data_IF_096360007455
#
_entry.id   IF_096360007455
#
_cell.length_a   1.000
_cell.length_b   1.000
_cell.length_c   1.000
_cell.angle_alpha   90.00
_cell.angle_beta   90.00
_cell.angle_gamma   90.00
#
_symmetry.space_group_name_H-M   'P 1'
#
loop_
_entity.id
_entity.type
_entity.pdbx_description
1 polymer ?
#
# COMPACT_ATOMS: atom_id res chain seq x y z
N UNK A 1 11.40 -0.34 -5.52
CA UNK A 1 10.56 0.25 -3.69
C UNK A 1 11.72 0.90 -2.79
N UNK A 2 12.52 0.03 -2.34
CA UNK A 2 13.62 -0.14 -1.45
C UNK A 2 14.88 1.16 -1.98
N UNK A 3 15.60 0.92 -3.22
CA UNK A 3 16.17 2.16 -3.92
C UNK A 3 15.61 3.32 -3.55
N UNK A 4 14.70 3.77 -3.78
CA UNK A 4 13.88 4.82 -4.21
C UNK A 4 13.21 5.71 -2.67
N UNK A 5 12.95 4.39 -1.44
CA UNK A 5 13.20 4.99 0.02
C UNK A 5 14.44 4.99 0.41
N UNK A 6 15.31 4.56 0.31
CA UNK A 6 16.65 5.18 0.76
C UNK A 6 17.16 6.13 0.34
N UNK A 7 16.94 6.79 -1.86
CA UNK A 7 17.03 7.91 -2.29
C UNK A 7 16.64 9.01 -1.27
N UNK A 8 15.12 8.95 -1.19
CA UNK A 8 14.61 9.65 -0.56
C UNK A 8 15.13 10.24 1.29
N UNK A 9 15.40 9.17 1.39
CA UNK A 9 15.71 9.28 3.09
C UNK A 9 17.27 9.82 3.48
N UNK A 10 18.09 9.86 2.34
CA UNK A 10 19.28 10.39 1.75
C UNK A 10 18.81 12.13 1.77
N UNK A 11 18.32 12.77 0.78
CA UNK A 11 17.53 13.80 0.57
C UNK A 11 17.04 14.50 1.79
N UNK A 12 15.89 13.52 2.12
CA UNK A 12 15.43 14.27 3.61
C UNK A 12 16.04 14.34 5.01
N UNK A 13 17.22 13.46 5.04
CA UNK A 13 18.19 13.95 5.97
C UNK A 13 19.15 15.24 5.77
N UNK A 14 19.10 15.51 4.71
CA UNK A 14 20.17 16.64 3.83
C UNK A 14 19.86 17.89 3.99
N UNK A 15 18.45 18.22 3.25
CA UNK A 15 17.75 19.35 3.33
C UNK A 15 17.29 20.07 4.26
N UNK A 16 16.67 21.01 3.79
CA UNK A 16 16.27 22.24 4.70
C UNK A 16 15.14 22.87 4.88
N UNK A 17 14.22 22.81 4.92
CA UNK A 17 13.44 21.86 6.55
C UNK A 17 14.43 20.78 6.39
N UNK A 18 14.59 20.28 7.64
CA UNK A 18 14.69 18.36 7.40
C UNK A 18 13.71 17.83 7.95
N UNK A 19 13.22 16.32 6.80
CA UNK A 19 12.42 16.13 7.40
C UNK A 19 11.63 15.65 5.71
N UNK A 20 10.16 14.73 6.24
CA UNK A 20 10.01 14.64 5.11
C UNK A 20 8.36 13.33 5.18
N UNK A 21 8.03 12.88 3.78
CA UNK A 21 7.04 12.09 4.17
C UNK A 21 7.20 10.81 3.02
N UNK A 22 7.16 9.57 3.72
CA UNK A 22 6.92 8.65 2.41
C UNK A 22 5.91 7.81 2.50
N UNK A 23 5.21 7.39 1.44
CA UNK A 23 3.82 6.37 1.69
C UNK A 23 4.43 5.29 0.79
N UNK A 24 4.64 4.59 1.07
CA UNK A 24 4.70 3.05 0.06
C UNK A 24 3.44 2.57 -0.14
N UNK A 25 3.46 2.37 -1.41
CA UNK A 25 2.31 1.75 -2.12
C UNK A 25 2.28 -0.14 -1.65
N UNK A 26 1.50 -0.22 -0.98
CA UNK A 26 1.31 -1.97 -0.57
C UNK A 26 0.15 -2.67 -1.19
N UNK A 27 -0.60 -3.13 -0.61
CA UNK A 27 -1.87 -3.97 -1.02
C UNK A 27 -2.20 -4.89 0.06
N UNK A 28 -3.63 -5.10 -0.09
CA UNK A 28 -4.17 -5.75 0.72
C UNK A 28 -3.45 -7.64 0.80
N UNK A 29 -2.94 -7.87 -0.54
CA UNK A 29 -1.95 -9.30 0.11
C UNK A 29 -1.00 -8.76 0.52
N UNK A 30 -0.28 -7.59 1.75
CA UNK A 30 0.23 -7.77 2.74
C UNK A 30 -0.08 -8.42 3.53
N UNK A 31 -1.84 -8.64 3.51
CA UNK A 31 -2.47 -9.31 4.83
C UNK A 31 -2.77 -10.39 4.55
N UNK A 32 -3.32 -11.22 3.33
CA UNK A 32 -3.80 -12.16 3.42
C UNK A 32 -3.84 -12.31 1.46
N UNK A 33 -2.77 -13.74 1.17
CA UNK A 33 -2.70 -14.21 -0.24
C UNK A 33 -3.91 -14.02 -1.22
N UNK A 34 -4.07 -14.35 -2.42
CA UNK A 34 -4.51 -15.08 -3.52
C UNK A 34 -3.67 -16.44 -4.09
N UNK A 35 -4.51 -17.44 -4.32
CA UNK A 35 -4.49 -18.43 -5.29
C UNK A 35 -3.19 -18.01 -6.01
N UNK A 36 -2.29 -18.52 -6.50
CA UNK A 36 -0.82 -18.34 -7.56
C UNK A 36 -0.30 -17.06 -7.37
N UNK A 37 0.01 -15.93 -6.01
CA UNK A 37 0.19 -14.75 -6.06
C UNK A 37 1.59 -15.14 -5.14
N UNK A 38 2.46 -16.48 -4.85
CA UNK A 38 3.69 -16.30 -4.06
C UNK A 38 4.35 -15.04 -4.10
N UNK A 39 5.18 -14.34 -5.44
CA UNK A 39 6.22 -13.54 -5.52
C UNK A 39 5.91 -12.37 -5.07
N UNK A 40 4.17 -11.92 -5.77
CA UNK A 40 3.56 -10.82 -5.40
C UNK A 40 3.30 -10.71 -3.96
N UNK A 41 2.50 -11.42 -3.04
CA UNK A 41 2.52 -11.93 -1.88
C UNK A 41 3.63 -11.11 -1.04
N UNK A 42 5.06 -12.42 -1.33
CA UNK A 42 6.20 -12.22 -0.83
C UNK A 42 6.48 -10.65 -0.69
N UNK A 43 6.35 -9.98 -2.01
CA UNK A 43 6.63 -8.39 -2.07
C UNK A 43 5.97 -7.98 -1.36
N UNK A 44 4.33 -8.10 -1.17
CA UNK A 44 3.99 -7.07 -0.35
C UNK A 44 4.17 -7.24 0.67
N UNK A 45 4.37 -8.17 1.49
CA UNK A 45 4.50 -8.30 2.92
C UNK A 45 5.85 -7.49 3.33
N UNK A 46 7.26 -7.72 2.37
CA UNK A 46 8.06 -6.91 2.72
C UNK A 46 8.01 -5.35 2.80
N UNK A 47 7.70 -4.84 1.55
CA UNK A 47 6.70 -3.60 1.88
C UNK A 47 6.41 -3.45 3.36
N UNK A 48 5.66 -4.37 3.98
CA UNK A 48 5.38 -3.67 5.25
C UNK A 48 6.10 -3.64 6.25
N UNK A 49 7.29 -4.97 6.24
CA UNK A 49 8.90 -4.40 7.10
C UNK A 49 9.42 -3.24 6.63
N UNK A 50 9.66 -2.85 5.60
CA UNK A 50 10.63 -2.11 5.03
C UNK A 50 9.81 -0.79 5.23
N UNK A 51 8.11 -0.58 5.89
CA UNK A 51 7.39 0.66 5.79
C UNK A 51 7.79 1.34 7.66
N UNK A 52 7.82 -0.39 8.51
CA UNK A 52 8.18 -0.21 9.55
C UNK A 52 9.49 0.46 10.20
N UNK A 53 9.63 -0.39 9.28
CA UNK A 53 11.58 0.01 9.70
C UNK A 53 12.27 1.13 9.37
N UNK A 54 11.52 1.80 8.02
CA UNK A 54 12.20 3.39 7.92
C UNK A 54 10.88 4.10 8.88
N UNK A 55 10.12 4.31 9.26
CA UNK A 55 9.25 4.42 10.32
C UNK A 55 9.66 4.74 11.85
N UNK A 56 10.18 3.50 11.96
CA UNK A 56 11.41 3.75 13.26
C UNK A 56 12.46 4.31 13.15
N UNK A 57 13.57 4.16 11.90
CA UNK A 57 14.73 4.60 12.40
C UNK A 57 14.92 5.92 11.76
N UNK A 58 13.97 6.33 10.71
CA UNK A 58 13.80 8.17 10.52
C UNK A 58 12.94 8.91 11.42
N UNK A 59 12.97 8.30 12.63
CA UNK A 59 11.86 9.12 13.66
C UNK A 59 13.32 10.59 14.19
N UNK A 60 14.23 10.35 14.27
CA UNK A 60 15.22 11.31 14.84
C UNK A 60 15.47 12.50 13.63
N UNK A 61 15.29 12.50 12.31
CA UNK A 61 14.68 12.97 11.57
C UNK A 61 14.06 13.61 10.69
N UNK A 62 12.83 13.70 11.57
CA UNK A 62 11.40 14.17 11.26
C UNK A 62 10.78 13.22 9.57
N UNK A 63 11.31 12.20 9.25
CA UNK A 63 10.62 11.42 8.21
C UNK A 63 9.57 10.83 8.48
N UNK A 64 8.21 11.16 8.20
CA UNK A 64 7.48 10.47 8.55
C UNK A 64 7.09 9.28 7.12
N UNK A 65 6.83 8.02 7.87
CA UNK A 65 6.78 6.87 6.71
C UNK A 65 5.19 6.10 7.10
N UNK A 66 4.60 6.14 5.93
CA UNK A 66 3.00 5.55 5.66
C UNK A 66 2.91 4.11 4.51
N UNK A 67 2.08 3.20 4.89
CA UNK A 67 1.39 2.49 3.48
C UNK A 67 0.50 2.80 3.59
N UNK A 68 -0.07 2.38 2.04
CA UNK A 68 -1.07 2.01 1.43
C UNK A 68 -1.67 1.12 1.22
N UNK A 69 -2.65 0.27 1.59
CA UNK A 69 -3.02 -0.80 0.98
C UNK A 69 -3.81 -1.01 0.03
N UNK A 70 -4.02 -0.98 -1.21
CA UNK A 70 -5.20 -1.13 -2.01
C UNK A 70 -5.52 -2.37 -2.63
N UNK A 71 -6.64 -2.32 -2.34
CA UNK A 71 -7.53 -3.70 -2.91
C UNK A 71 -8.44 -3.37 -4.17
N UNK A 72 -8.48 -3.96 -5.22
CA UNK A 72 -9.06 -4.04 -6.24
C UNK A 72 -9.30 -2.31 -6.74
N UNK A 73 -8.61 -1.64 -6.90
CA UNK A 73 -8.55 -0.34 -7.86
C UNK A 73 -8.65 -0.44 -9.29
N UNK A 74 -9.64 0.43 -9.52
CA UNK A 74 -10.05 -0.29 -11.45
C UNK A 74 -8.64 0.32 -12.44
N UNK A 75 -7.53 -0.20 -12.47
CA UNK A 75 -6.37 -0.55 -13.44
C UNK A 75 -6.22 -1.56 -14.61
N UNK A 76 -5.72 -1.12 -15.48
CA UNK A 76 -5.04 -2.03 -16.62
C UNK A 76 -4.66 -3.17 -15.82
N UNK A 77 -3.45 -3.53 -15.16
CA UNK A 77 -3.51 -4.29 -14.19
C UNK A 77 -4.67 -4.95 -13.57
N UNK A 78 -5.77 -4.82 -13.37
CA UNK A 78 -6.94 -5.34 -12.59
C UNK A 78 -8.49 -5.72 -13.69
N UNK A 79 -7.83 -5.39 -14.93
CA UNK A 79 -8.68 -5.91 -15.89
C UNK A 79 -9.12 -7.33 -16.00
N UNK A 80 -8.44 -8.14 -16.13
CA UNK A 80 -8.76 -9.62 -15.66
C UNK A 80 -9.64 -9.76 -14.18
N UNK A 81 -9.71 -8.51 -13.29
CA UNK A 81 -10.87 -8.88 -12.60
C UNK A 81 -12.20 -8.95 -12.80
N UNK A 82 -12.21 -8.41 -13.75
CA UNK A 82 -13.73 -7.92 -14.75
C UNK A 82 -14.36 -9.38 -15.33
N UNK A 83 -13.38 -10.45 -15.51
CA UNK A 83 -13.54 -11.43 -16.64
C UNK A 83 -13.48 -12.75 -15.27
N UNK A 84 -13.33 -12.31 -14.02
CA UNK A 84 -13.20 -13.38 -12.88
C UNK A 84 -11.95 -13.70 -12.29
N UNK A 85 -12.00 -13.96 -10.93
CA UNK A 85 -10.84 -14.52 -10.43
C UNK A 85 -10.86 -15.42 -10.00
N UNK A 86 -9.62 -16.32 -9.22
CA UNK A 86 -9.80 -17.47 -8.37
C UNK A 86 -10.02 -17.14 -7.28
N UNK A 87 -10.74 -17.81 -6.52
CA UNK A 87 -10.93 -17.86 -5.17
C UNK A 87 -10.38 -18.99 -4.03
N UNK A 88 -9.75 -19.01 -3.15
CA UNK A 88 -9.40 -19.61 -2.03
C UNK A 88 -10.05 -21.12 -1.97
N UNK A 89 -11.51 -21.09 -2.72
CA UNK A 89 -12.25 -22.42 -2.94
C UNK A 89 -11.88 -22.84 -4.05
N UNK A 90 -11.36 -22.39 -5.48
CA UNK A 90 -10.95 -23.09 -6.62
C UNK A 90 -12.09 -22.21 -7.30
N UNK A 91 -13.00 -21.80 -6.96
CA UNK A 91 -14.10 -20.85 -8.02
C UNK A 91 -13.36 -19.92 -8.39
N UNK A 92 -14.38 -19.72 -9.57
CA UNK A 92 -13.99 -18.05 -10.19
C UNK A 92 -15.00 -17.21 -9.94
N UNK A 93 -14.39 -16.56 -9.02
CA UNK A 93 -15.99 -15.26 -9.10
C UNK A 93 -14.82 -13.45 -9.60
N UNK A 94 -16.17 -13.23 -10.59
CA UNK A 94 -15.93 -11.61 -10.85
C UNK A 94 -15.78 -10.62 -9.03
N UNK A 95 -14.90 -9.64 -9.34
CA UNK A 95 -14.83 -8.97 -7.74
C UNK A 95 -15.38 -7.55 -8.33
N UNK A 96 -15.74 -6.33 -7.44
CA UNK A 96 -15.73 -5.44 -7.38
C UNK A 96 -14.17 -5.01 -7.58
N UNK A 97 -14.46 -3.52 -8.33
CA UNK A 97 -13.44 -2.72 -7.89
C UNK A 97 -13.87 -1.41 -8.21
N UNK A 98 -13.12 -0.29 -7.62
CA UNK A 98 -13.23 1.16 -6.94
C UNK A 98 -12.68 1.67 -8.17
N UNK A 99 -13.02 2.85 -8.33
CA UNK A 99 -12.45 3.92 -9.21
C UNK A 99 -10.97 4.46 -8.45
N UNK A 100 -10.29 4.45 -9.33
CA UNK A 100 -8.87 4.80 -8.73
C UNK A 100 -8.33 6.36 -8.59
N UNK A 101 -9.24 7.17 -9.09
CA UNK A 101 -9.49 8.57 -7.95
C UNK A 101 -9.55 8.73 -6.18
N UNK A 102 -10.30 7.42 -6.18
CA UNK A 102 -10.55 7.03 -4.26
C UNK A 102 -8.81 7.00 -3.68
N UNK A 103 -7.95 6.02 -4.62
CA UNK A 103 -6.84 5.92 -4.04
C UNK A 103 -6.22 7.21 -3.87
N UNK A 104 -6.11 7.58 -5.20
CA UNK A 104 -5.22 9.08 -5.43
C UNK A 104 -5.73 9.92 -4.32
N UNK A 105 -7.17 10.43 -3.52
CA UNK A 105 -7.94 11.11 -3.02
C UNK A 105 -7.21 10.55 -1.26
N UNK A 106 -6.96 9.36 -0.96
CA UNK A 106 -6.24 8.65 -0.17
C UNK A 106 -4.80 9.31 0.11
N UNK A 107 -4.09 8.96 -0.58
CA UNK A 107 -2.83 9.45 -0.64
C UNK A 107 -2.50 10.71 -0.65
N UNK A 108 -3.52 11.78 -1.11
CA UNK A 108 -3.80 13.20 -1.37
C UNK A 108 -3.65 13.44 0.30
N UNK A 109 -4.58 12.59 1.03
CA UNK A 109 -5.02 13.44 2.27
C UNK A 109 -3.70 12.68 3.64
N UNK A 110 -3.11 11.57 2.97
CA UNK A 110 -1.53 11.16 3.72
C UNK A 110 -0.77 12.23 4.00
N UNK A 111 -0.56 12.57 2.42
CA UNK A 111 0.15 13.65 2.05
C UNK A 111 0.24 15.49 2.64
N UNK A 112 -0.73 15.63 3.09
CA UNK A 112 -1.03 16.73 3.24
C UNK A 112 -1.37 17.22 5.07
N UNK A 113 -0.81 16.05 5.81
CA UNK A 113 -0.75 15.93 7.38
C UNK A 113 0.31 16.56 7.27
N UNK A 114 0.31 17.10 8.83
CA UNK A 114 1.78 17.90 9.31
C UNK A 114 2.40 16.33 9.79
N UNK A 115 4.22 16.83 9.58
CA UNK A 115 5.02 15.88 9.91
C UNK A 115 4.88 15.20 11.19
N UNK A 116 4.32 15.82 12.36
CA UNK A 116 3.72 15.39 13.61
C UNK A 116 2.70 14.45 13.23
N UNK A 117 1.97 14.15 12.43
CA UNK A 117 1.46 13.32 12.09
C UNK A 117 1.01 12.13 11.19
N UNK A 118 0.99 10.91 11.38
CA UNK A 118 1.12 9.91 10.34
C UNK A 118 -0.09 8.83 10.49
N UNK A 119 -0.55 8.51 9.36
CA UNK A 119 -1.17 7.46 8.74
C UNK A 119 0.24 6.42 8.73
N UNK A 120 0.49 5.59 9.66
CA UNK A 120 1.33 3.91 9.66
C UNK A 120 0.32 3.39 8.69
N UNK A 121 -0.37 2.59 8.80
CA UNK A 121 -0.94 1.90 7.85
C UNK A 121 -2.87 2.49 7.24
N UNK A 122 -2.69 2.25 6.00
CA UNK A 122 -4.51 2.78 5.63
C UNK A 122 -4.47 1.71 4.73
N UNK A 123 -6.17 0.97 4.77
CA UNK A 123 -6.18 -0.17 3.56
C UNK A 123 -7.46 0.44 3.00
N UNK A 124 -7.64 0.87 1.55
CA UNK A 124 -8.44 1.22 0.90
C UNK A 124 -8.96 -0.01 -0.19
N UNK A 125 -10.14 -0.19 -0.49
CA UNK A 125 -10.59 -1.04 -1.20
C UNK A 125 -12.03 -1.27 -1.75
N UNK A 126 -12.54 -1.51 -2.85
CA UNK A 126 -13.81 -1.86 -2.93
C UNK A 126 -14.18 -2.75 -2.23
N UNK A 127 -16.06 -1.86 -1.74
CA UNK A 127 -16.37 -1.93 -0.53
C UNK A 127 -17.00 -3.88 -0.40
N UNK A 128 -17.38 -3.94 -1.73
CA UNK A 128 -18.23 -5.35 -1.51
C UNK A 128 -17.14 -6.71 -2.24
N UNK A 129 -15.63 -6.06 -2.55
CA UNK A 129 -15.27 -7.11 -2.73
C UNK A 129 -14.58 -8.48 -1.24
N UNK A 130 -14.04 -9.56 -1.76
CA UNK A 130 -13.95 -10.54 -0.87
C UNK A 130 -12.33 -10.03 -0.13
N UNK A 131 -12.70 -9.64 1.64
CA UNK A 131 -11.29 -9.42 2.09
C UNK A 131 -11.06 -10.36 2.97
N UNK A 132 -12.21 -9.55 4.25
CA UNK A 132 -12.81 -10.04 5.32
C UNK A 132 -13.67 -11.01 5.31
N UNK A 133 -13.39 -12.18 6.01
CA UNK A 133 -14.62 -13.71 5.92
C UNK A 133 -13.70 -14.29 4.53
N UNK A 134 -13.01 -13.89 3.61
CA UNK A 134 -12.22 -15.43 2.84
C UNK A 134 -11.55 -15.96 3.83
N UNK A 135 -12.17 -17.30 3.98
CA UNK A 135 -12.02 -18.49 4.16
C UNK A 135 -10.80 -19.27 3.71
#
# INVERSE_FOLDING_TARGET
MFLCAQAAIRIMKAQTPQGGRIINNGSISSHAPRPFSIAYTATKHAVTGLTKSISLDCRPYSIACGQIDIGNAATDMTERMAAGILQADGSTKVEPRMDVAHVAQAVAAMARLPLEANVQFMTIMATNMPFVGRG
#
